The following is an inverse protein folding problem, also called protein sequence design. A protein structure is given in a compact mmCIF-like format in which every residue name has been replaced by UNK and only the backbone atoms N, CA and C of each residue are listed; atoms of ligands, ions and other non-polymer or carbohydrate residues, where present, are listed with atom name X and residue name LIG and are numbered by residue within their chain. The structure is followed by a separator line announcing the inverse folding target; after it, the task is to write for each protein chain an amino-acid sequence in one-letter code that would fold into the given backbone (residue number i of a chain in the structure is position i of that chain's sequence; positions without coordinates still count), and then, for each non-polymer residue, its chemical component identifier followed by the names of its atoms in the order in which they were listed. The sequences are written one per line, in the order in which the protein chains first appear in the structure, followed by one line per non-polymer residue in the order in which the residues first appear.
data_IF_463329922878
#
_entry.id   IF_463329922878
#
_cell.length_a   1.000
_cell.length_b   1.000
_cell.length_c   1.000
_cell.angle_alpha   90.00
_cell.angle_beta   90.00
_cell.angle_gamma   90.00
#
_symmetry.space_group_name_H-M   'P 1'
#
loop_
_entity.id
_entity.type
_entity.pdbx_description
1 polymer ?
#
# COMPACT_ATOMS: atom_id res chain seq x y z
N UNK A 1 -2.69 -27.89 -15.19
CA UNK A 1 -2.53 -25.99 -15.21
C UNK A 1 -1.42 -25.84 -15.93
N UNK A 2 -1.42 -24.50 -16.81
CA UNK A 2 -0.74 -23.66 -17.32
C UNK A 2 -0.25 -22.63 -16.24
N UNK A 3 0.79 -22.67 -16.13
CA UNK A 3 1.44 -21.87 -14.62
C UNK A 3 1.27 -20.44 -14.68
N UNK A 4 1.18 -19.82 -13.88
CA UNK A 4 0.35 -18.68 -13.92
C UNK A 4 1.62 -17.67 -13.62
N UNK A 5 2.36 -17.16 -14.12
CA UNK A 5 3.19 -15.57 -14.01
C UNK A 5 2.44 -14.41 -14.49
N UNK A 6 2.76 -13.65 -13.37
CA UNK A 6 2.34 -12.19 -12.99
C UNK A 6 3.44 -11.94 -13.40
N UNK A 7 2.98 -10.07 -13.92
CA UNK A 7 4.17 -9.26 -14.00
C UNK A 7 4.07 -7.71 -14.06
N UNK A 8 4.79 -7.26 -13.45
CA UNK A 8 4.62 -5.68 -12.67
C UNK A 8 5.39 -5.09 -12.66
N UNK A 9 5.45 -3.55 -13.63
CA UNK A 9 6.83 -2.62 -13.54
C UNK A 9 6.72 -1.20 -12.83
N UNK A 10 5.50 -1.21 -11.95
CA UNK A 10 4.89 0.40 -11.42
C UNK A 10 5.81 0.38 -10.19
N UNK A 11 5.34 1.42 -9.45
CA UNK A 11 5.89 1.56 -8.33
C UNK A 11 4.93 0.61 -7.09
N UNK A 12 5.79 0.89 -5.84
CA UNK A 12 5.43 -0.02 -4.93
C UNK A 12 3.93 0.01 -4.36
N UNK A 13 3.25 0.53 -4.81
CA UNK A 13 1.60 1.44 -4.26
C UNK A 13 0.64 0.41 -5.28
N UNK A 14 1.37 0.80 -6.39
CA UNK A 14 0.62 -0.32 -7.90
C UNK A 14 0.70 -1.67 -7.43
N UNK A 15 1.98 -1.88 -7.22
CA UNK A 15 2.24 -3.35 -7.31
C UNK A 15 1.65 -3.85 -5.79
N UNK A 16 0.94 -3.40 -4.75
CA UNK A 16 0.23 -4.03 -3.67
C UNK A 16 -1.01 -4.34 -4.23
N UNK A 17 -1.37 -3.00 -4.82
CA UNK A 17 -3.61 -3.01 -5.29
C UNK A 17 -2.87 -4.51 -6.37
N UNK A 18 -2.06 -4.62 -6.89
CA UNK A 18 -2.24 -5.96 -8.09
C UNK A 18 -2.13 -6.65 -7.54
N UNK A 19 -1.24 -7.19 -6.25
CA UNK A 19 -2.00 -8.38 -5.61
C UNK A 19 -3.23 -8.09 -5.39
N UNK A 20 -4.25 -7.88 -5.30
CA UNK A 20 -5.80 -7.99 -5.24
C UNK A 20 -6.12 -8.65 -6.58
N UNK A 21 -5.90 -8.31 -7.55
CA UNK A 21 -6.14 -9.34 -9.36
C UNK A 21 -5.67 -10.76 -8.64
N UNK A 22 -4.07 -10.79 -8.18
CA UNK A 22 -2.91 -12.19 -8.28
C UNK A 22 -4.08 -12.94 -7.02
N UNK A 23 -4.56 -12.18 -6.01
CA UNK A 23 -5.71 -12.92 -4.90
C UNK A 23 -6.97 -13.95 -5.62
N UNK A 24 -8.02 -12.77 -6.20
CA UNK A 24 -9.23 -13.47 -7.28
C UNK A 24 -8.64 -14.41 -8.48
N UNK A 25 -7.05 -14.27 -9.39
CA UNK A 25 -6.85 -15.19 -10.52
C UNK A 25 -6.25 -16.73 -9.63
N UNK A 26 -5.71 -16.51 -9.06
CA UNK A 26 -5.27 -17.53 -8.51
C UNK A 26 -3.65 -17.77 -8.04
N UNK A 27 -3.15 -18.68 -7.51
CA UNK A 27 -2.03 -18.98 -7.42
C UNK A 27 -1.05 -19.20 -8.44
N UNK A 28 -0.03 -18.32 -8.43
CA UNK A 28 1.03 -17.94 -9.31
C UNK A 28 2.52 -17.25 -8.99
N UNK A 29 3.55 -16.97 -9.65
CA UNK A 29 4.72 -16.63 -9.65
C UNK A 29 4.70 -15.13 -9.93
N UNK A 30 5.25 -14.54 -9.24
CA UNK A 30 4.90 -12.90 -9.09
C UNK A 30 6.15 -12.19 -9.74
N UNK A 31 6.45 -11.77 -10.68
CA UNK A 31 7.76 -10.83 -11.56
C UNK A 31 7.51 -9.65 -11.01
N UNK A 32 9.25 -8.98 -11.35
CA UNK A 32 8.91 -7.59 -11.33
C UNK A 32 10.14 -6.94 -12.12
N UNK A 33 9.58 -5.85 -12.25
CA UNK A 33 10.89 -5.45 -13.21
C UNK A 33 11.70 -3.78 -12.54
N UNK A 34 11.44 -3.86 -11.32
CA UNK A 34 12.57 -3.39 -10.35
C UNK A 34 13.64 -3.60 -10.64
N UNK A 35 14.81 -2.97 -10.19
CA UNK A 35 15.84 -3.43 -9.44
C UNK A 35 16.44 -4.24 -8.74
N UNK A 36 17.30 -4.77 -8.03
CA UNK A 36 17.70 -5.46 -7.15
C UNK A 36 16.98 -4.57 -5.56
N UNK A 37 17.04 -3.71 -5.49
CA UNK A 37 16.90 -2.70 -4.07
C UNK A 37 15.58 -2.73 -4.15
N UNK A 38 15.04 -2.10 -4.99
CA UNK A 38 13.26 -2.12 -5.01
C UNK A 38 12.78 -3.46 -4.35
N UNK A 39 13.50 -4.81 -5.15
CA UNK A 39 13.10 -6.31 -5.51
C UNK A 39 13.16 -6.75 -3.58
N UNK A 40 14.32 -6.46 -3.54
CA UNK A 40 14.48 -6.84 -1.96
C UNK A 40 13.60 -6.22 -0.59
N UNK A 41 13.35 -5.05 -1.01
CA UNK A 41 12.54 -4.55 -0.12
C UNK A 41 11.12 -4.90 0.28
N UNK A 42 10.92 -5.16 -1.43
CA UNK A 42 8.71 -5.06 -1.40
C UNK A 42 8.92 -6.85 -1.24
N UNK A 43 9.85 -7.93 -2.03
CA UNK A 43 9.96 -9.06 -2.04
C UNK A 43 9.27 -9.96 -0.96
N UNK A 44 9.70 -9.76 0.35
CA UNK A 44 9.15 -10.32 1.53
C UNK A 44 7.73 -10.04 1.92
N UNK A 45 6.95 -9.29 1.78
CA UNK A 45 5.84 -8.86 1.68
C UNK A 45 5.11 -9.31 0.79
N UNK A 46 5.73 -9.31 -0.72
CA UNK A 46 4.72 -10.41 -1.65
C UNK A 46 4.93 -11.99 -1.35
N UNK A 47 6.09 -12.55 -0.96
CA UNK A 47 6.24 -13.54 -0.77
C UNK A 47 5.27 -13.97 0.56
N UNK A 48 4.62 -12.83 1.60
CA UNK A 48 4.02 -13.64 2.38
C UNK A 48 2.39 -13.98 2.17
N UNK A 49 2.04 -13.49 0.89
CA UNK A 49 0.90 -13.63 0.11
C UNK A 49 0.29 -14.88 -0.05
N UNK A 50 -0.77 -15.88 0.34
CA UNK A 50 -0.59 -17.18 0.13
C UNK A 50 -0.82 -18.27 -1.11
N UNK A 51 -1.19 -16.64 -1.88
CA UNK A 51 -1.45 -17.34 -3.57
C UNK A 51 -0.22 -16.16 -4.01
N UNK A 52 0.66 -16.19 -3.83
CA UNK A 52 2.22 -16.07 -4.69
C UNK A 52 2.82 -17.30 -4.15
N UNK A 53 3.37 -17.99 -5.00
CA UNK A 53 3.90 -19.19 -4.95
C UNK A 53 5.89 -18.98 -4.50
N UNK A 54 5.94 -17.94 -5.56
CA UNK A 54 7.40 -17.04 -5.73
C UNK A 54 7.11 -16.09 -6.39
N UNK A 55 8.63 -15.32 -5.86
CA UNK A 55 8.72 -13.73 -6.44
C UNK A 55 10.37 -13.99 -7.34
N UNK A 56 9.57 -13.69 -8.25
CA UNK A 56 10.99 -13.49 -9.74
C UNK A 56 11.56 -12.60 -9.91
N UNK A 57 12.68 -12.19 -10.06
CA UNK A 57 13.79 -11.49 -10.62
C UNK A 57 13.05 -10.52 -11.94
N UNK A 58 13.35 -9.68 -12.05
CA UNK A 58 12.87 -9.19 -13.07
C UNK A 58 14.34 -10.20 -14.95
N UNK A 59 15.42 -10.74 -14.40
CA UNK A 59 15.69 -11.25 -15.23
C UNK A 59 15.58 -12.87 -15.09
N UNK A 60 14.25 -13.23 -14.38
CA UNK A 60 13.47 -14.46 -14.79
C UNK A 60 13.53 -14.79 -16.56
N UNK A 61 13.50 -15.81 -17.12
CA UNK A 61 13.17 -16.25 -18.25
C UNK A 61 11.31 -17.08 -18.54
N UNK A 62 11.19 -16.73 -16.75
CA UNK A 62 9.47 -17.30 -17.29
C UNK A 62 8.75 -16.49 -18.11
N UNK A 63 7.61 -16.71 -18.92
CA UNK A 63 6.82 -16.62 -19.86
C UNK A 63 5.47 -15.95 -18.88
N UNK A 64 5.72 -14.54 -19.39
CA UNK A 64 4.25 -13.33 -19.03
C UNK A 64 3.29 -14.12 -19.18
N UNK A 65 2.11 -14.46 -18.05
CA UNK A 65 0.65 -14.82 -18.93
C UNK A 65 -0.40 -12.83 -18.47
N UNK A 66 -0.34 -12.64 -17.20
CA UNK A 66 -0.87 -11.25 -16.62
C UNK A 66 0.08 -10.27 -16.81
N UNK A 67 0.23 -9.70 -17.69
CA UNK A 67 0.53 -8.17 -17.41
C UNK A 67 -0.17 -7.31 -16.54
N UNK A 68 0.18 -6.65 -15.47
CA UNK A 68 -0.80 -6.43 -14.63
C UNK A 68 -0.46 -5.14 -14.57
N UNK A 69 0.59 -4.55 -15.68
CA UNK A 69 0.17 -2.99 -16.02
C UNK A 69 -1.08 -2.52 -16.76
N UNK A 70 -1.48 -3.82 -17.42
CA UNK A 70 -2.64 -3.78 -18.14
C UNK A 70 -3.28 -2.38 -17.39
N UNK A 71 -3.94 -2.30 -16.50
CA UNK A 71 -4.56 -1.21 -15.39
C UNK A 71 -4.44 0.28 -16.07
N UNK A 72 -3.21 0.47 -16.35
CA UNK A 72 -2.85 1.69 -17.16
C UNK A 72 -3.35 2.31 -18.74
N UNK A 73 -3.97 1.02 -18.98
CA UNK A 73 -4.98 0.82 -20.34
C UNK A 73 -6.56 1.68 -20.23
N UNK A 74 -7.04 1.65 -18.43
CA UNK A 74 -7.83 1.56 -18.88
C UNK A 74 -8.38 2.84 -19.16
N UNK A 75 -9.91 2.91 -19.43
CA UNK A 75 -10.40 4.32 -19.52
C UNK A 75 -10.96 5.02 -17.98
N UNK A 76 -10.44 6.08 -17.56
CA UNK A 76 -11.21 6.68 -16.57
C UNK A 76 -9.97 6.53 -15.15
N UNK A 77 -8.82 6.45 -15.62
CA UNK A 77 -7.33 6.10 -14.60
C UNK A 77 -7.48 6.91 -13.56
N UNK A 78 -8.27 8.56 -13.50
CA UNK A 78 -7.85 9.49 -12.71
C UNK A 78 -9.06 9.34 -11.65
N UNK A 79 -10.37 8.77 -12.48
CA UNK A 79 -11.72 9.00 -12.33
C UNK A 79 -11.97 7.98 -10.86
N UNK A 80 -11.72 6.65 -11.27
CA UNK A 80 -12.02 5.37 -10.56
C UNK A 80 -10.60 4.68 -9.89
N UNK A 81 -11.11 4.24 -8.26
CA UNK A 81 -10.05 3.83 -7.81
C UNK A 81 -9.39 3.04 -8.44
N UNK A 82 -7.91 3.00 -8.46
CA UNK A 82 -7.21 2.32 -8.71
C UNK A 82 -7.09 0.76 -8.34
N UNK A 83 -7.23 0.22 -7.44
CA UNK A 83 -8.03 -0.80 -7.26
C UNK A 83 -8.81 -1.41 -8.08
N UNK A 84 -10.14 -0.67 -8.35
CA UNK A 84 -10.88 -0.51 -9.30
C UNK A 84 -10.27 -1.05 -10.35
N UNK A 85 -9.61 -0.66 -11.09
CA UNK A 85 -8.66 -0.08 -12.34
C UNK A 85 -7.99 -1.57 -12.73
N UNK A 86 -7.35 -2.02 -11.25
CA UNK A 86 -6.48 -2.91 -11.69
C UNK A 86 -7.39 -4.07 -12.00
N UNK A 87 -8.55 -4.25 -11.33
CA UNK A 87 -9.53 -5.54 -11.44
C UNK A 87 -10.20 -5.69 -12.82
N UNK A 88 -10.83 -4.12 -13.41
CA UNK A 88 -11.21 -4.02 -14.88
C UNK A 88 -10.57 -4.67 -15.40
N UNK A 89 -9.28 -4.37 -15.36
CA UNK A 89 -8.34 -4.84 -16.62
C UNK A 89 -8.25 -6.06 -16.73
N UNK A 90 -8.79 -6.87 -16.19
CA UNK A 90 -8.70 -8.74 -16.36
C UNK A 90 -9.95 -8.71 -16.36
N UNK A 91 -11.05 -8.49 -16.53
CA UNK A 91 -12.53 -8.82 -16.52
C UNK A 91 -13.29 -9.51 -14.86
N UNK A 92 -12.35 -8.91 -13.75
CA UNK A 92 -12.70 -9.35 -12.38
C UNK A 92 -14.11 -8.42 -12.29
N UNK A 93 -15.09 -9.17 -11.27
CA UNK A 93 -16.06 -8.77 -10.41
C UNK A 93 -15.57 -7.52 -10.13
N UNK A 94 -15.97 -6.19 -9.51
CA UNK A 94 -16.20 -5.49 -8.09
C UNK A 94 -16.78 -5.35 -7.51
N UNK A 95 -17.40 -6.55 -7.31
CA UNK A 95 -17.99 -7.11 -5.70
C UNK A 95 -17.30 -7.63 -4.36
N UNK A 96 -17.84 -6.70 -3.59
CA UNK A 96 -16.43 -6.67 -2.71
C UNK A 96 -15.00 -6.21 -2.85
N UNK A 97 -14.89 -4.90 -3.64
CA UNK A 97 -13.28 -4.74 -4.32
C UNK A 97 -12.64 -4.75 -3.37
N UNK A 98 -13.33 -4.32 -2.08
CA UNK A 98 -12.35 -3.47 -0.90
C UNK A 98 -12.17 -4.59 0.28
N UNK A 99 -12.52 -5.37 -0.30
CA UNK A 99 -12.27 -6.87 0.89
C UNK A 99 -10.53 -7.16 0.91
N UNK A 100 -10.19 -7.25 1.93
CA UNK A 100 -9.04 -7.21 2.31
C UNK A 100 -8.43 -8.33 1.51
N UNK A 101 -7.02 -7.61 1.02
CA UNK A 101 -6.21 -8.40 -0.15
C UNK A 101 -4.62 -8.66 0.08
N UNK A 102 -4.38 -8.34 1.18
CA UNK A 102 -3.30 -9.02 2.27
C UNK A 102 -3.29 -9.32 2.93
N UNK A 103 -2.90 -10.73 3.28
CA UNK A 103 -2.51 -11.51 4.40
C UNK A 103 -0.99 -11.87 4.99
N UNK A 104 -0.91 -11.23 6.25
CA UNK A 104 0.52 -11.19 6.73
C UNK A 104 0.56 -11.49 8.25
N UNK A 105 1.54 -12.52 8.76
CA UNK A 105 1.94 -13.00 9.77
C UNK A 105 1.59 -11.79 11.03
N UNK A 106 1.07 -11.69 11.46
CA UNK A 106 1.36 -10.63 13.18
C UNK A 106 2.78 -10.28 13.75
N UNK A 107 3.07 -9.49 13.89
CA UNK A 107 4.26 -9.60 14.91
C UNK A 107 4.19 -8.02 15.45
N UNK A 108 4.50 -7.88 16.75
CA UNK A 108 4.46 -7.16 17.27
C UNK A 108 5.78 -6.17 17.55
N UNK A 109 5.61 -4.68 16.97
CA UNK A 109 7.14 -4.18 16.86
C UNK A 109 6.99 -3.46 18.04
N UNK A 110 6.06 -2.83 18.33
CA UNK A 110 5.80 -1.56 19.34
C UNK A 110 4.86 -1.58 20.51
N UNK A 111 5.05 -2.02 21.84
CA UNK A 111 4.22 -2.15 23.17
C UNK A 111 3.42 -1.53 23.22
N UNK A 112 2.10 -1.67 23.50
CA UNK A 112 0.76 -0.82 23.54
C UNK A 112 0.53 -0.36 22.36
N UNK A 113 -0.77 0.90 22.69
CA UNK A 113 -1.60 1.58 21.83
C UNK A 113 -0.95 2.79 20.78
N UNK A 114 -1.01 2.63 19.47
CA UNK A 114 0.07 3.60 18.49
C UNK A 114 -0.69 4.03 17.71
N UNK A 115 0.09 4.93 17.16
CA UNK A 115 -0.60 5.79 15.68
C UNK A 115 0.27 6.24 14.91
N UNK A 116 0.20 5.86 13.61
CA UNK A 116 1.68 5.85 12.76
C UNK A 116 1.12 7.27 11.94
N UNK A 117 1.88 8.10 11.40
CA UNK A 117 1.97 9.43 10.31
C UNK A 117 2.81 8.96 8.90
N UNK A 118 2.70 8.88 8.10
CA UNK A 118 3.43 8.70 6.60
C UNK A 118 2.61 9.99 5.60
N UNK A 119 3.69 10.89 5.23
CA UNK A 119 3.90 11.46 4.61
C UNK A 119 4.83 12.17 3.19
N UNK A 120 4.14 11.56 1.63
CA UNK A 120 5.01 11.73 1.12
C UNK A 120 4.64 12.89 0.33
N UNK A 121 6.20 13.82 -0.43
CA UNK A 121 5.81 14.88 -0.61
C UNK A 121 5.42 14.69 -2.34
N UNK A 122 5.35 13.42 -2.77
CA UNK A 122 4.61 13.31 -4.20
C UNK A 122 3.43 13.85 -4.59
N UNK A 123 2.83 13.69 -3.31
CA UNK A 123 1.05 14.34 -3.80
C UNK A 123 0.92 15.30 -2.35
N UNK A 124 0.63 16.39 -2.66
CA UNK A 124 0.68 17.06 -1.53
C UNK A 124 -1.02 17.99 -2.00
N UNK A 125 -1.51 18.23 -0.54
CA UNK A 125 -2.89 19.24 -0.36
C UNK A 125 -2.28 20.56 -0.34
N UNK A 126 -2.50 21.39 -0.83
CA UNK A 126 -2.25 22.89 -0.78
C UNK A 126 -3.39 23.26 0.88
N UNK A 127 -2.18 23.71 1.80
CA UNK A 127 -3.10 24.30 2.87
C UNK A 127 -3.78 23.00 3.85
N UNK A 128 -3.07 21.91 3.81
CA UNK A 128 -3.67 21.26 4.66
C UNK A 128 -2.37 21.09 6.01
N UNK A 129 -3.09 21.01 7.10
CA UNK A 129 -2.43 21.36 8.28
C UNK A 129 -2.08 19.91 9.18
N UNK A 130 -0.52 19.90 8.75
CA UNK A 130 -0.26 18.57 9.06
C UNK A 130 0.19 18.39 10.77
N UNK A 131 0.27 19.50 11.58
CA UNK A 131 0.56 20.14 12.35
C UNK A 131 -0.45 19.64 13.52
N UNK A 132 -1.67 20.12 13.56
CA UNK A 132 -3.29 20.03 13.66
C UNK A 132 -3.23 18.27 13.68
N UNK A 133 -3.19 17.63 12.55
CA UNK A 133 -3.23 16.48 12.47
C UNK A 133 -2.80 15.57 13.45
N UNK A 134 -1.59 15.93 13.68
CA UNK A 134 -0.44 15.26 14.30
C UNK A 134 -0.88 15.85 16.06
N UNK A 135 -1.31 16.61 16.30
CA UNK A 135 -1.48 17.17 17.66
C UNK A 135 -2.94 16.69 18.10
N UNK A 136 -3.90 16.19 17.06
CA UNK A 136 -4.95 15.09 17.16
C UNK A 136 -4.32 14.03 17.47
N UNK A 137 -3.58 13.21 16.99
CA UNK A 137 -3.21 11.87 17.31
C UNK A 137 -2.72 11.85 18.27
N UNK A 138 -1.39 12.50 18.92
CA UNK A 138 -1.00 12.93 20.11
C UNK A 138 -2.14 12.79 21.47
N UNK A 139 -3.18 13.73 20.94
CA UNK A 139 -3.96 13.76 22.08
C UNK A 139 -5.20 12.54 22.33
N UNK A 140 -5.09 11.65 21.41
CA UNK A 140 -5.91 10.23 21.19
C UNK A 140 -4.70 8.87 21.19
N UNK A 141 -3.84 9.11 21.60
CA UNK A 141 -3.20 7.91 20.90
C UNK A 141 -1.99 7.91 21.78
N UNK A 142 -1.81 6.65 23.18
CA UNK A 142 -0.89 7.64 23.60
C UNK A 142 0.99 7.58 23.29
N UNK A 143 1.20 6.91 21.93
CA UNK A 143 1.88 7.30 21.14
C UNK A 143 2.20 6.93 19.66
N UNK A 144 2.67 8.55 19.35
CA UNK A 144 2.70 8.50 17.79
C UNK A 144 4.01 8.46 16.86
N UNK A 145 3.85 7.80 15.87
CA UNK A 145 5.21 7.65 15.16
C UNK A 145 5.35 8.00 13.48
N UNK A 146 6.63 8.39 13.52
CA UNK A 146 6.21 8.71 11.54
C UNK A 146 7.06 7.36 11.24
N UNK A 147 6.25 6.91 10.14
CA UNK A 147 6.94 5.70 9.45
C UNK A 147 7.18 5.92 8.08
N UNK A 148 8.49 4.91 7.42
CA UNK A 148 8.56 5.15 5.82
C UNK A 148 9.42 4.19 5.62
N UNK A 149 9.46 3.33 3.99
CA UNK A 149 10.45 2.45 4.28
C UNK A 149 11.69 2.73 3.39
N UNK A 150 11.77 4.31 2.99
CA UNK A 150 13.25 4.53 2.20
C UNK A 150 14.00 5.12 3.36
N UNK A 151 15.09 4.75 3.15
CA UNK A 151 16.31 5.54 3.88
C UNK A 151 15.98 7.06 3.76
N UNK A 152 15.78 7.71 2.51
CA UNK A 152 16.07 8.83 2.92
C UNK A 152 14.78 9.61 2.77
N UNK A 153 14.40 9.06 3.68
CA UNK A 153 12.75 10.10 4.19
C UNK A 153 12.93 10.32 5.41
N UNK A 154 13.74 11.97 5.74
CA UNK A 154 14.00 12.68 6.69
C UNK A 154 12.50 12.64 7.30
N UNK A 155 12.07 12.65 8.14
CA UNK A 155 10.70 13.04 8.84
C UNK A 155 9.87 13.83 8.73
N UNK A 156 9.26 14.62 8.00
CA UNK A 156 9.02 16.23 8.07
C UNK A 156 8.72 16.95 9.29
N UNK A 157 8.40 16.52 10.28
CA UNK A 157 8.29 16.94 11.57
C UNK A 157 9.37 16.49 12.54
N UNK A 158 10.06 17.25 12.95
CA UNK A 158 10.83 17.30 13.99
C UNK A 158 9.94 16.78 15.55
N UNK A 159 8.84 17.10 15.55
CA UNK A 159 7.48 16.48 16.70
C UNK A 159 7.81 14.87 17.10
N UNK A 160 7.88 14.22 15.55
CA UNK A 160 7.75 12.69 15.72
C UNK A 160 8.78 12.41 15.66
N UNK A 161 8.98 10.70 16.37
CA UNK A 161 9.80 9.65 16.44
C UNK A 161 9.64 9.18 14.97
N UNK A 162 10.75 8.92 14.29
CA UNK A 162 10.93 7.90 13.35
C UNK A 162 11.16 6.64 13.51
N UNK A 163 10.26 5.70 12.91
CA UNK A 163 10.22 4.55 13.43
C UNK A 163 10.75 3.52 12.06
N UNK A 164 12.21 3.18 12.06
CA UNK A 164 12.98 2.96 10.50
C UNK A 164 12.39 1.46 10.79
N UNK A 165 11.48 0.93 9.44
CA UNK A 165 11.69 -0.24 9.09
C UNK A 165 12.47 -0.87 8.11
N UNK A 166 13.26 -2.17 8.48
CA UNK A 166 13.66 -2.87 7.16
C UNK A 166 13.15 -3.22 5.98
N UNK A 167 11.80 -3.75 5.63
CA UNK A 167 11.27 -4.12 4.26
C UNK A 167 9.75 -3.82 4.71
N UNK A 168 9.47 -3.89 3.44
CA UNK A 168 7.66 -3.61 3.43
C UNK A 168 6.91 -4.77 3.92
N UNK A 169 7.53 -6.20 4.22
CA UNK A 169 6.42 -6.52 5.08
C UNK A 169 6.61 -5.90 6.83
N UNK A 170 7.67 -6.16 7.34
CA UNK A 170 8.14 -4.97 8.62
C UNK A 170 6.75 -4.52 8.96
N UNK A 171 7.28 -3.22 8.25
CA UNK A 171 6.15 -2.22 7.47
C UNK A 171 4.56 -2.27 8.19
N UNK A 172 4.30 -3.29 6.80
CA UNK A 172 2.86 -4.13 7.21
C UNK A 172 2.83 -4.51 8.46
N UNK A 173 3.83 -5.48 8.89
CA UNK A 173 3.29 -5.62 10.32
C UNK A 173 2.95 -4.72 11.35
N UNK A 174 3.91 -3.44 11.22
CA UNK A 174 3.86 -2.35 11.98
C UNK A 174 2.79 -1.73 11.70
N UNK A 175 2.06 -1.81 10.43
CA UNK A 175 0.45 -0.88 10.08
C UNK A 175 -0.48 -2.35 10.77
N UNK A 176 -0.13 -3.67 10.77
CA UNK A 176 -1.51 -4.49 11.00
C UNK A 176 -1.61 -3.94 12.70
N UNK A 177 -0.72 -3.78 13.47
CA UNK A 177 -1.04 -3.62 14.77
C UNK A 177 -1.54 -2.42 15.26
N UNK A 178 -1.01 -1.32 14.37
CA UNK A 178 -1.41 -0.13 14.76
C UNK A 178 -2.98 0.59 14.86
N UNK A 179 -3.49 1.57 15.93
CA UNK A 179 -4.86 1.65 15.73
C UNK A 179 -5.33 2.51 14.78
N UNK A 180 -4.71 3.21 14.19
CA UNK A 180 -4.61 4.47 13.02
C UNK A 180 -3.80 4.57 12.23
N UNK A 181 -3.87 4.73 10.86
CA UNK A 181 -2.51 5.49 9.90
C UNK A 181 -3.31 6.49 9.56
N UNK A 182 -2.41 7.64 9.51
CA UNK A 182 -2.49 8.76 9.12
C UNK A 182 -1.55 9.04 7.60
N UNK A 183 -2.20 9.27 6.87
CA UNK A 183 -1.31 9.76 5.51
C UNK A 183 -1.92 10.39 4.21
N UNK A 184 -0.57 10.63 3.31
CA UNK A 184 -1.34 11.06 2.21
C UNK A 184 -1.20 9.88 1.21
N UNK A 185 -1.47 9.86 -0.30
CA UNK A 185 -1.38 8.89 -1.04
C UNK A 185 0.32 8.43 -1.29
N UNK A 186 -0.14 7.30 -0.50
CA UNK A 186 1.51 6.95 -0.45
C UNK A 186 1.53 5.42 -0.44
N UNK A 187 3.01 4.32 -0.68
CA UNK A 187 2.85 3.06 -0.07
C UNK A 187 2.32 2.47 0.82
N UNK A 188 2.36 3.59 2.00
CA UNK A 188 1.70 3.17 3.68
C UNK A 188 0.59 3.12 3.49
N UNK A 189 -0.21 3.82 2.67
CA UNK A 189 -1.82 3.74 2.25
C UNK A 189 -1.95 2.17 1.67
N UNK A 190 -1.44 2.13 0.67
CA UNK A 190 -2.02 0.72 -0.12
C UNK A 190 -1.94 -0.27 0.47
N UNK A 191 -0.68 -0.50 1.66
CA UNK A 191 -0.51 -1.35 2.28
C UNK A 191 -2.19 -1.34 3.76
N UNK A 192 -2.37 -0.56 3.93
CA UNK A 192 -3.13 -0.24 5.21
C UNK A 192 -4.70 -0.37 4.59
N UNK A 193 -4.65 -0.06 3.20
CA UNK A 193 -5.98 -0.18 2.58
C UNK A 193 -5.84 -2.03 1.90
N UNK A 194 -5.50 -2.67 1.92
CA UNK A 194 -5.01 -3.98 1.48
C UNK A 194 -5.36 -4.85 3.01
N UNK A 195 -4.74 -4.40 3.81
CA UNK A 195 -4.82 -4.99 5.52
C UNK A 195 -6.35 -4.78 6.27
N UNK A 196 -7.19 -3.72 5.30
CA UNK A 196 -8.44 -3.22 5.97
C UNK A 196 -8.16 -2.72 7.64
N UNK A 197 -7.16 -2.00 7.55
CA UNK A 197 -6.81 -0.96 8.51
C UNK A 197 -8.04 0.33 8.58
N UNK A 198 -8.23 0.83 9.96
CA UNK A 198 -8.41 2.00 10.04
C UNK A 198 -7.65 3.15 9.45
N UNK A 199 -7.52 4.21 8.33
CA UNK A 199 -7.10 5.03 8.42
C UNK A 199 -7.37 6.56 8.08
N UNK A 200 -6.80 7.59 8.12
CA UNK A 200 -7.56 8.90 7.88
C UNK A 200 -6.25 9.25 6.49
N UNK A 201 -6.82 9.92 6.00
CA UNK A 201 -6.67 10.08 4.40
C UNK A 201 -6.71 11.61 4.13
N UNK A 202 -5.47 12.04 4.30
CA UNK A 202 -5.38 13.47 3.29
C UNK A 202 -5.16 13.17 1.69
N UNK A 203 -6.20 13.58 1.06
CA UNK A 203 -6.54 13.45 -0.71
C UNK A 203 -5.55 14.85 -1.57
N UNK A 204 -5.02 14.82 -1.75
CA UNK A 204 -4.43 15.58 -2.99
C UNK A 204 -4.98 16.25 -3.76
N UNK A 205 -5.05 17.54 -4.54
CA UNK A 205 -5.94 18.60 -4.87
C UNK A 205 -6.55 17.68 -6.32
N UNK A 206 -5.68 17.31 -6.71
CA UNK A 206 -6.02 16.40 -8.27
C UNK A 206 -5.98 14.69 -8.38
N UNK A 207 -5.99 14.30 -7.19
CA UNK A 207 -5.96 12.72 -7.06
C UNK A 207 -6.69 12.13 -6.73
N UNK A 208 -7.80 11.83 -6.92
CA UNK A 208 -9.00 11.18 -5.76
C UNK A 208 -9.36 9.52 -6.48
N UNK A 209 -8.55 8.79 -6.82
CA UNK A 209 -8.17 7.89 -7.28
C UNK A 209 -8.12 6.94 -6.34
N UNK A 210 -7.43 7.07 -4.85
CA UNK A 210 -7.34 6.33 -3.73
C UNK A 210 -8.26 6.28 -2.52
N UNK A 211 -9.14 7.48 -3.04
CA UNK A 211 -10.37 6.84 -2.27
C UNK A 211 -10.90 5.90 -2.03
N UNK A 212 -11.28 5.14 -1.28
CA UNK A 212 -11.96 4.03 -1.33
C UNK A 212 -13.86 4.02 -0.75
N UNK A 213 -14.17 4.92 -0.16
CA UNK A 213 -15.72 5.14 1.02
C UNK A 213 -15.74 4.05 1.57
N UNK A 214 -14.73 3.23 2.24
CA UNK A 214 -15.43 2.20 2.92
C UNK A 214 -15.32 3.02 4.61
N UNK A 215 -16.42 2.15 5.87
CA UNK A 215 -16.53 2.40 6.69
C UNK A 215 -15.02 2.37 7.90
N UNK A 216 -14.08 2.49 7.47
CA UNK A 216 -12.78 2.12 7.55
C UNK A 216 -11.52 3.64 7.82
N UNK A 217 -11.93 4.21 6.20
CA UNK A 217 -11.53 5.24 6.03
C UNK A 217 -12.07 7.20 6.28
N UNK A 218 -11.44 7.47 6.67
CA UNK A 218 -11.37 8.73 7.44
C UNK A 218 -10.75 9.99 6.36
N UNK A 219 -11.61 10.61 5.54
CA UNK A 219 -10.85 11.96 4.85
C UNK A 219 -10.94 13.30 5.69
N UNK A 220 -9.51 13.64 5.54
CA UNK A 220 -8.86 14.62 6.40
C UNK A 220 -9.20 16.09 5.78
N UNK A 221 -9.81 16.60 4.45
CA UNK A 221 -9.66 17.69 3.74
C UNK A 221 -10.82 18.32 2.87
N UNK A 222 -11.86 17.25 3.32
CA UNK A 222 -13.25 17.18 2.33
C UNK A 222 -14.21 17.20 3.48
#
# INVERSE_FOLDING_TARGET
MDKIVYSHSGGHGDMIYSLAVCKRIGAGLYKTNFDDVYYQNIKPLIEEQPYIIEVLSRNSNETITHNLDDFRNMQGLGEVSLLKNHLRAFNLSEDNWNDTWLTITPKRLIEGEYALVNVTPRYPASGFDWQAEIDYLKSNYKQVFYVGYKEDMTPPFDSLEYFKTNNALELAQLINEAEVISCNQSFVLTIAQGLGKNYRLMVADNHTNCIHNVPNETLLNR
#
